data_IF_351424050522
#
_entry.id   IF_351424050522
#
_cell.length_a   1.000
_cell.length_b   1.000
_cell.length_c   1.000
_cell.angle_alpha   90.00
_cell.angle_beta   90.00
_cell.angle_gamma   90.00
#
_symmetry.space_group_name_H-M   'P 1'
#
loop_
_entity.id
_entity.type
_entity.pdbx_description
1 polymer ?
#
# COMPACT_ATOMS: atom_id res chain seq x y z
N UNK A 1 20.16 20.53 16.77
CA UNK A 1 18.60 19.90 17.02
C UNK A 1 18.50 19.74 15.41
N UNK A 2 17.76 18.08 15.52
CA UNK A 2 17.62 17.69 13.80
C UNK A 2 16.13 18.08 13.81
N UNK A 3 15.46 19.13 12.88
CA UNK A 3 14.34 19.16 12.95
C UNK A 3 13.74 17.98 12.00
N UNK A 4 12.93 16.86 12.51
CA UNK A 4 12.58 15.70 11.86
C UNK A 4 11.30 16.34 11.06
N UNK A 5 11.08 16.23 9.63
CA UNK A 5 10.02 16.97 8.82
C UNK A 5 9.15 15.72 9.32
N UNK A 6 7.98 16.24 9.28
CA UNK A 6 6.50 15.21 9.52
C UNK A 6 6.48 14.18 8.09
N UNK A 7 6.51 13.18 8.28
CA UNK A 7 6.06 12.30 7.02
C UNK A 7 4.76 12.87 6.40
N UNK A 8 4.99 12.79 5.19
CA UNK A 8 4.36 13.01 4.45
C UNK A 8 3.08 12.15 4.29
N UNK A 9 2.03 12.39 4.12
CA UNK A 9 0.16 11.44 4.47
C UNK A 9 0.02 10.11 3.49
N UNK A 10 -0.32 9.49 3.63
CA UNK A 10 -0.28 7.63 3.09
C UNK A 10 -1.54 7.63 2.33
N UNK A 11 -1.24 6.84 1.41
CA UNK A 11 -2.91 6.46 0.94
C UNK A 11 -2.21 5.18 0.43
N UNK A 12 -3.31 4.06 1.18
CA UNK A 12 -2.62 2.45 0.54
C UNK A 12 -3.58 1.86 -0.16
N UNK A 13 -3.24 1.05 -1.80
CA UNK A 13 -3.48 0.87 -2.47
C UNK A 13 -4.14 -0.49 -2.42
N UNK A 14 -5.25 -1.56 -1.96
CA UNK A 14 -5.01 -2.62 -1.92
C UNK A 14 -6.11 -3.40 -2.44
N UNK A 15 -6.65 -4.12 -2.85
CA UNK A 15 -7.25 -5.31 -3.46
C UNK A 15 -7.61 -6.46 -3.10
N UNK A 16 -9.13 -7.26 -3.08
CA UNK A 16 -9.37 -8.59 -2.28
C UNK A 16 -8.42 -9.89 -2.83
N UNK A 17 -7.43 -9.72 -4.01
CA UNK A 17 -6.76 -10.70 -4.93
C UNK A 17 -5.67 -10.20 -5.77
N UNK A 18 -4.57 -10.69 -6.11
CA UNK A 18 -3.77 -10.59 -6.83
C UNK A 18 -4.29 -10.54 -8.23
N UNK A 19 -3.81 -9.76 -9.16
CA UNK A 19 -4.48 -9.44 -10.75
C UNK A 19 -6.03 -8.56 -10.96
N UNK A 20 -6.28 -8.48 -9.29
CA UNK A 20 -7.20 -7.06 -9.60
C UNK A 20 -6.92 -5.58 -10.02
N UNK A 21 -5.64 -5.55 -10.59
CA UNK A 21 -5.77 -4.00 -11.29
C UNK A 21 -4.78 -3.00 -10.10
N UNK A 22 -3.83 -3.39 -9.27
CA UNK A 22 -3.43 -2.53 -8.30
C UNK A 22 -2.50 -1.82 -9.14
N UNK A 23 -1.61 -2.41 -9.20
CA UNK A 23 -0.52 -1.70 -9.83
C UNK A 23 -0.69 -0.16 -11.05
N UNK A 24 -1.62 -0.80 -11.69
CA UNK A 24 -2.57 -0.32 -12.92
C UNK A 24 -2.93 1.21 -12.11
N UNK A 25 -3.16 0.82 -11.04
CA UNK A 25 -3.84 2.50 -10.57
C UNK A 25 -3.34 2.98 -9.42
N UNK A 26 -2.24 2.23 -9.30
CA UNK A 26 -1.73 2.94 -8.25
C UNK A 26 -0.43 3.94 -9.17
N UNK A 27 0.28 2.91 -10.25
CA UNK A 27 0.86 3.87 -11.22
C UNK A 27 0.21 5.09 -11.81
N UNK A 28 -0.82 4.98 -12.21
CA UNK A 28 -1.96 5.88 -12.93
C UNK A 28 -2.15 6.87 -11.57
N UNK A 29 -2.65 6.66 -10.52
CA UNK A 29 -2.65 7.93 -9.35
C UNK A 29 -1.32 8.60 -9.11
N UNK A 30 -0.05 7.80 -8.66
CA UNK A 30 0.99 8.54 -9.12
C UNK A 30 1.29 9.57 -9.90
N UNK A 31 1.43 8.69 -10.80
CA UNK A 31 1.24 9.62 -12.64
C UNK A 31 0.52 10.96 -12.31
N UNK A 32 -1.03 11.08 -12.16
CA UNK A 32 -1.85 12.04 -11.79
C UNK A 32 -1.50 13.02 -11.07
N UNK A 33 -1.47 12.38 -9.88
CA UNK A 33 -0.47 13.68 -8.74
C UNK A 33 0.36 14.39 -9.49
N UNK A 34 1.38 13.86 -9.60
CA UNK A 34 2.41 14.49 -10.26
C UNK A 34 2.37 15.29 -11.45
N UNK A 35 1.30 14.82 -12.19
CA UNK A 35 0.84 15.63 -13.18
C UNK A 35 0.33 17.02 -12.66
N UNK A 36 -0.22 17.00 -11.54
CA UNK A 36 -0.66 18.31 -10.67
C UNK A 36 0.00 19.11 -10.04
N UNK A 37 0.91 18.63 -10.14
CA UNK A 37 2.30 19.37 -9.47
C UNK A 37 2.89 18.59 -7.90
N UNK A 38 2.04 18.11 -7.66
CA UNK A 38 2.47 17.04 -5.91
C UNK A 38 3.83 16.42 -6.32
N UNK A 39 4.48 16.24 -4.95
CA UNK A 39 5.81 15.66 -4.87
C UNK A 39 5.29 14.12 -4.49
N UNK A 40 5.41 13.21 -5.17
CA UNK A 40 4.88 11.88 -4.88
C UNK A 40 5.59 10.94 -4.45
N UNK A 41 5.76 10.39 -3.28
CA UNK A 41 6.43 9.02 -2.94
C UNK A 41 6.12 7.92 -3.49
N UNK A 42 6.68 7.02 -4.07
CA UNK A 42 5.60 5.93 -4.50
C UNK A 42 6.70 4.62 -3.66
N UNK A 43 5.75 3.59 -2.99
CA UNK A 43 6.13 2.25 -2.20
C UNK A 43 5.60 1.18 -2.30
N UNK A 44 5.84 0.22 -2.33
CA UNK A 44 5.09 -1.16 -2.49
C UNK A 44 5.94 -1.89 -1.42
N UNK A 45 4.30 -2.70 -0.77
CA UNK A 45 4.35 -3.31 0.05
C UNK A 45 5.11 -4.92 -0.61
N UNK A 46 6.06 -5.32 0.64
CA UNK A 46 6.66 -6.56 0.08
C UNK A 46 7.93 -6.31 -0.60
N UNK A 47 8.84 -7.55 -1.34
CA UNK A 47 9.83 -7.48 -1.81
C UNK A 47 9.84 -7.77 -3.61
N UNK A 48 9.68 -6.52 -3.87
CA UNK A 48 9.32 -6.58 -5.16
C UNK A 48 10.24 -5.57 -6.14
N UNK A 49 10.51 -6.18 -7.40
CA UNK A 49 11.20 -5.68 -8.07
C UNK A 49 11.00 -4.73 -9.29
N UNK A 50 9.95 -5.26 -9.74
CA UNK A 50 9.09 -4.86 -10.78
C UNK A 50 8.34 -3.82 -10.49
N UNK A 51 7.24 -3.52 -9.45
CA UNK A 51 6.34 -2.34 -9.42
C UNK A 51 6.98 -0.80 -9.26
N UNK A 52 8.18 -1.14 -7.98
CA UNK A 52 8.57 -0.03 -7.81
C UNK A 52 9.61 0.84 -8.60
N UNK A 53 9.68 0.01 -9.97
CA UNK A 53 10.15 0.42 -11.17
C UNK A 53 9.54 1.99 -11.71
N UNK A 54 7.95 1.03 -11.95
CA UNK A 54 7.35 1.19 -12.65
C UNK A 54 6.71 2.75 -12.07
N UNK A 55 6.35 2.69 -10.90
CA UNK A 55 5.75 3.64 -9.92
C UNK A 55 6.84 4.77 -9.51
N UNK A 56 8.28 4.10 -9.68
CA UNK A 56 9.39 5.59 -9.53
C UNK A 56 9.48 6.22 -11.34
N UNK A 57 9.29 5.51 -12.62
CA UNK A 57 8.97 6.10 -13.89
C UNK A 57 7.94 7.27 -13.30
N UNK A 58 6.91 6.97 -12.81
CA UNK A 58 5.87 7.64 -12.69
C UNK A 58 5.55 8.83 -11.65
N UNK A 59 6.71 8.56 -10.66
CA UNK A 59 6.84 9.76 -9.56
C UNK A 59 7.93 10.52 -9.79
N UNK A 60 9.01 10.76 -11.40
CA UNK A 60 10.03 11.35 -11.09
C UNK A 60 11.06 10.54 -9.81
N UNK A 61 11.27 9.56 -9.27
CA UNK A 61 11.40 9.58 -8.28
C UNK A 61 12.08 7.89 -7.35
N UNK A 62 12.58 7.47 -6.95
CA UNK A 62 12.91 6.05 -6.88
C UNK A 62 11.49 5.64 -5.78
N UNK A 63 11.25 4.46 -6.38
CA UNK A 63 10.58 3.33 -5.93
C UNK A 63 11.30 2.71 -4.83
N UNK A 64 10.23 2.60 -3.41
CA UNK A 64 10.79 1.83 -2.41
C UNK A 64 9.90 0.70 -1.89
N UNK A 65 10.48 -0.51 -1.36
CA UNK A 65 10.03 -1.83 -0.81
C UNK A 65 9.45 -1.13 0.68
N UNK A 66 8.12 -1.97 1.18
CA UNK A 66 8.24 -1.84 2.90
C UNK A 66 7.61 -3.08 3.06
N UNK A 67 8.53 -3.90 3.91
CA UNK A 67 8.40 -5.27 4.09
C UNK A 67 8.75 -5.90 5.35
N UNK A 68 7.45 -5.62 5.98
CA UNK A 68 7.20 -6.13 7.58
C UNK A 68 8.33 -7.57 7.91
N UNK A 69 8.17 -8.30 6.99
CA UNK A 69 8.72 -9.69 7.13
C UNK A 69 10.64 -9.52 7.14
N UNK A 70 10.73 -8.66 5.80
CA UNK A 70 12.22 -8.51 5.86
C UNK A 70 13.22 -7.63 6.96
N UNK A 71 12.57 -6.97 7.34
CA UNK A 71 13.01 -5.96 7.63
C UNK A 71 12.68 -5.67 9.35
N UNK A 72 11.64 -6.39 9.85
CA UNK A 72 10.70 -5.86 10.82
C UNK A 72 9.83 -4.59 11.23
N UNK A 73 8.64 -4.96 11.52
CA UNK A 73 7.24 -3.92 11.71
C UNK A 73 8.08 -2.70 12.47
N UNK A 74 8.59 -3.29 13.21
CA UNK A 74 9.43 -1.88 14.16
C UNK A 74 9.97 -0.91 13.27
N UNK A 75 10.34 -1.36 11.63
CA UNK A 75 11.33 -0.63 10.92
C UNK A 75 10.53 -0.02 9.68
N UNK A 76 9.14 -0.13 9.70
CA UNK A 76 8.50 0.33 8.34
C UNK A 76 8.52 2.02 8.81
N UNK A 77 7.75 2.12 9.69
CA UNK A 77 7.46 3.77 9.86
C UNK A 77 8.73 4.45 9.89
N UNK A 78 10.04 4.35 10.00
CA UNK A 78 11.63 4.87 9.96
C UNK A 78 11.80 4.90 8.67
N UNK A 79 11.38 3.48 7.92
CA UNK A 79 11.59 3.37 6.40
C UNK A 79 10.79 4.73 5.26
N UNK A 80 9.56 4.33 5.80
CA UNK A 80 8.61 5.48 5.33
C UNK A 80 9.12 6.78 5.55
N UNK A 81 9.02 7.45 6.45
CA UNK A 81 9.49 8.98 6.65
C UNK A 81 10.71 9.41 5.83
N UNK A 82 11.44 8.33 6.05
CA UNK A 82 13.04 8.34 5.07
C UNK A 82 12.44 8.72 3.68
N UNK A 83 11.91 7.98 2.92
CA UNK A 83 11.27 7.46 1.74
C UNK A 83 10.57 8.71 1.33
N UNK A 84 9.46 8.92 2.43
CA UNK A 84 8.71 9.91 1.66
C UNK A 84 9.04 11.38 2.25
N UNK A 85 10.26 12.19 2.38
CA UNK A 85 10.54 13.08 2.91
C UNK A 85 10.63 14.44 1.81
N UNK A 86 10.30 15.02 2.14
CA UNK A 86 9.72 16.34 1.24
C UNK A 86 9.11 15.74 0.02
N UNK A 87 8.13 14.78 0.01
CA UNK A 87 6.89 14.52 -0.32
C UNK A 87 5.63 15.33 0.11
N UNK A 88 4.61 15.93 -0.73
CA UNK A 88 3.33 16.36 -0.39
C UNK A 88 2.44 14.98 -0.20
N UNK A 89 2.43 13.37 -0.64
CA UNK A 89 1.90 12.63 -0.55
C UNK A 89 2.72 11.11 -0.64
N UNK A 90 2.05 10.38 -0.25
CA UNK A 90 2.77 9.20 -0.54
C UNK A 90 1.70 8.06 -1.13
N UNK A 91 1.81 7.18 -1.91
CA UNK A 91 1.22 6.19 -2.54
C UNK A 91 1.78 4.85 -2.50
N UNK A 92 1.01 3.72 -1.83
CA UNK A 92 1.69 2.64 -1.00
C UNK A 92 0.57 1.64 -2.23
N UNK A 93 1.39 1.14 -2.97
CA UNK A 93 0.62 -0.04 -3.67
C UNK A 93 0.83 -1.60 -2.25
N UNK A 94 -0.08 -2.25 -2.20
CA UNK A 94 -0.34 -3.11 -1.95
C UNK A 94 0.14 -4.64 -2.15
N UNK A 95 0.22 -5.76 -1.63
CA UNK A 95 0.86 -7.01 -2.16
C UNK A 95 -0.26 -7.95 -1.73
N UNK A 96 -0.60 -9.47 -2.67
CA UNK A 96 -1.86 -9.61 -2.73
C UNK A 96 -3.00 -9.31 -2.48
N UNK A 97 -4.01 -10.89 -2.02
CA UNK A 97 -5.06 -9.38 -1.06
C UNK A 97 -4.67 -8.95 0.26
N UNK A 98 -5.93 -7.96 0.51
CA UNK A 98 -5.53 -7.04 1.82
C UNK A 98 -5.13 -7.22 2.98
N UNK A 99 -5.64 -8.92 3.18
CA UNK A 99 -5.20 -9.40 4.78
C UNK A 99 -4.57 -10.63 4.40
N UNK A 100 -3.70 -10.73 3.04
CA UNK A 100 -3.16 -11.64 2.65
C UNK A 100 -1.42 -11.36 3.00
N UNK A 101 -0.47 -12.59 4.01
CA UNK A 101 0.77 -12.34 4.21
C UNK A 101 0.84 -13.71 4.31
N UNK A 102 1.96 -14.04 5.71
CA UNK A 102 3.15 -15.18 5.37
C UNK A 102 1.71 -16.09 6.18
N UNK A 103 1.75 -17.03 5.63
CA UNK A 103 0.67 -18.10 6.19
C UNK A 103 1.68 -18.68 7.56
N UNK A 104 1.03 -18.56 8.93
CA UNK A 104 1.18 -18.71 10.00
C UNK A 104 -0.21 -19.45 10.85
N UNK A 105 -0.13 -20.66 10.44
CA UNK A 105 -1.20 -22.07 11.36
C UNK A 105 -1.51 -21.35 12.65
N UNK A 106 -0.46 -20.99 13.69
CA UNK A 106 -0.90 -20.62 14.46
C UNK A 106 -1.35 -19.07 14.75
N UNK A 107 -1.53 -18.72 13.61
CA UNK A 107 -2.10 -16.95 14.10
C UNK A 107 -3.55 -16.61 14.11
N UNK A 108 -3.62 -16.07 14.77
CA UNK A 108 -5.43 -15.81 15.39
C UNK A 108 -5.37 -14.21 14.81
N UNK A 109 -4.74 -13.61 14.49
CA UNK A 109 -5.12 -11.94 13.44
C UNK A 109 -5.70 -12.62 12.31
N UNK A 110 -6.86 -11.76 12.11
CA UNK A 110 -7.26 -11.57 10.98
C UNK A 110 -6.62 -11.01 9.08
N UNK A 111 -5.51 -10.33 10.29
CA UNK A 111 -4.28 -9.75 9.03
C UNK A 111 -3.10 -10.41 9.32
N UNK A 112 -2.44 -11.02 8.12
CA UNK A 112 -1.22 -11.91 8.29
C UNK A 112 -0.30 -11.22 8.43
N UNK A 113 1.08 -11.24 8.74
CA UNK A 113 2.53 -10.65 9.21
C UNK A 113 2.95 -10.49 7.74
N UNK A 114 3.70 -9.15 7.41
CA UNK A 114 3.54 -8.83 5.85
C UNK A 114 2.75 -8.51 5.11
N UNK A 115 0.96 -8.40 5.74
CA UNK A 115 0.35 -8.02 4.82
C UNK A 115 -0.15 -6.83 4.62
N UNK A 116 -0.67 -6.79 3.29
CA UNK A 116 -1.29 -4.96 3.23
C UNK A 116 -1.57 -3.81 4.32
N UNK A 117 -2.54 -5.00 4.78
CA UNK A 117 -3.32 -4.46 5.89
C UNK A 117 -2.54 -4.06 7.49
N UNK A 118 -1.46 -4.96 7.42
CA UNK A 118 -0.55 -4.61 8.78
C UNK A 118 0.11 -3.18 8.33
N UNK A 119 0.67 -2.84 6.84
CA UNK A 119 1.25 -1.66 6.97
C UNK A 119 0.42 -1.21 6.60
N UNK A 120 -0.59 -0.79 6.27
CA UNK A 120 -1.33 -0.04 6.73
C UNK A 120 -2.04 0.47 7.73
N UNK A 121 -2.34 -0.54 8.73
CA UNK A 121 -2.07 -0.27 10.33
C UNK A 121 -0.82 0.76 10.62
N UNK A 122 0.08 -0.13 10.36
CA UNK A 122 1.40 0.42 10.94
C UNK A 122 2.01 2.13 10.37
N UNK A 123 1.63 2.74 9.24
CA UNK A 123 1.46 3.72 8.76
C UNK A 123 0.36 4.72 9.54
N UNK A 124 -0.96 3.78 9.64
CA UNK A 124 -2.08 4.91 10.11
C UNK A 124 -2.72 5.66 8.79
N UNK A 125 -2.61 4.48 7.62
CA UNK A 125 -3.11 5.11 6.50
C UNK A 125 -4.17 4.58 6.09
N UNK A 126 -5.19 5.32 5.65
CA UNK A 126 -5.97 4.73 5.15
C UNK A 126 -6.29 4.03 3.27
N UNK A 127 -7.18 3.21 3.50
CA UNK A 127 -7.05 2.04 1.92
C UNK A 127 -8.34 2.78 0.96
N UNK A 128 -7.62 2.31 -0.14
CA UNK A 128 -8.46 2.04 -1.12
C UNK A 128 -8.26 0.91 -1.75
N UNK A 129 -9.53 0.11 -1.53
CA UNK A 129 -9.83 -0.96 -2.12
C UNK A 129 -10.01 -0.76 -3.75
N UNK A 130 -8.92 -1.58 -4.18
CA UNK A 130 -9.12 -1.82 -5.84
C UNK A 130 -10.20 -3.29 -6.15
N UNK A 131 -11.24 -3.18 -6.93
CA UNK A 131 -12.34 -4.58 -7.39
C UNK A 131 -12.24 -4.23 -8.65
N UNK A 132 -12.05 -5.19 -9.48
CA UNK A 132 -12.74 -6.12 -10.40
C UNK A 132 -13.92 -6.55 -10.18
N UNK A 133 -14.76 -5.29 -11.15
CA UNK A 133 -16.46 -5.45 -10.83
C UNK A 133 -16.90 -6.23 -12.21
N UNK A 134 -16.07 -7.07 -12.80
CA UNK A 134 -16.42 -8.13 -14.04
C UNK A 134 -17.57 -8.84 -13.36
N UNK A 135 -18.71 -9.20 -14.23
CA UNK A 135 -19.50 -10.53 -13.70
C UNK A 135 -20.28 -10.14 -12.27
N UNK A 136 -19.94 -9.31 -11.60
CA UNK A 136 -20.53 -9.09 -10.32
C UNK A 136 -21.77 -7.21 -10.80
N UNK A 137 -22.82 -7.73 -10.34
CA UNK A 137 -23.75 -6.75 -9.75
C UNK A 137 -24.26 -6.10 -8.45
N UNK A 138 -25.37 -6.59 -7.76
CA UNK A 138 -25.42 -6.18 -6.21
C UNK A 138 -25.03 -7.12 -5.07
N UNK A 139 -24.22 -8.21 -5.79
CA UNK A 139 -23.39 -9.02 -4.82
C UNK A 139 -22.04 -8.38 -4.80
N UNK A 140 -21.63 -7.70 -5.07
CA UNK A 140 -20.22 -7.14 -5.11
C UNK A 140 -20.06 -6.29 -4.00
N UNK A 141 -21.29 -5.51 -3.33
CA UNK A 141 -22.00 -4.86 -2.04
C UNK A 141 -21.12 -5.94 -0.49
N UNK A 142 -21.62 -7.30 -1.39
CA UNK A 142 -21.61 -8.35 0.58
C UNK A 142 -20.26 -8.68 -0.09
N UNK A 143 -19.18 -8.70 -1.03
CA UNK A 143 -17.60 -8.36 -1.05
C UNK A 143 -17.31 -7.34 -0.19
N UNK A 144 -17.47 -6.40 -0.66
CA UNK A 144 -17.14 -4.97 -0.12
C UNK A 144 -17.44 -4.62 1.22
N UNK A 145 -18.69 -4.97 1.86
CA UNK A 145 -18.92 -5.24 3.51
C UNK A 145 -18.07 -6.33 3.88
N UNK A 146 -18.12 -7.55 3.77
CA UNK A 146 -16.78 -8.53 4.10
C UNK A 146 -15.45 -7.62 4.30
N UNK A 147 -14.62 -7.20 3.18
CA UNK A 147 -13.34 -6.38 3.11
C UNK A 147 -13.44 -5.29 4.32
N UNK A 148 -14.65 -4.65 4.31
CA UNK A 148 -15.13 -3.79 5.26
C UNK A 148 -15.02 -3.78 7.05
N UNK A 149 -15.30 -5.08 7.62
CA UNK A 149 -15.87 -5.38 8.72
C UNK A 149 -14.79 -6.97 8.94
N UNK A 150 -14.13 -7.50 8.19
CA UNK A 150 -13.37 -8.40 8.78
C UNK A 150 -11.97 -8.59 9.56
N UNK A 151 -11.52 -7.08 9.57
CA UNK A 151 -10.89 -6.68 10.20
C UNK A 151 -10.85 -5.28 10.74
N UNK A 152 -11.35 -5.07 12.29
CA UNK A 152 -11.91 -3.36 12.98
C UNK A 152 -10.75 -3.01 13.80
#
# INVERSE_FOLDING_TARGET
MVTTLPAAPAVVIAAPASGSGKTTVATGLVGALRGSGCAVAPFKVGPDYIDPGYHGLAAGRPGRNLDPVMVGAQRIAPLYRHGSSGCDLAVVEGVMGLFDGKIDAAAQEPSAEGSTAQVAALLGAPVVLVVDARGHSQSLAAVLHGFSTYDS
#
